data_IF_475745057015
#
_entry.id   IF_475745057015
#
_cell.length_a   1.000
_cell.length_b   1.000
_cell.length_c   1.000
_cell.angle_alpha   90.00
_cell.angle_beta   90.00
_cell.angle_gamma   90.00
#
_symmetry.space_group_name_H-M   'P 1'
#
loop_
_entity.id
_entity.type
_entity.pdbx_description
1 polymer ?
#
# COMPACT_ATOMS: atom_id res chain seq x y z
N UNK A 1 2.26 -7.09 -3.79
CA UNK A 1 0.55 -6.69 -4.33
C UNK A 1 0.35 -5.71 -4.92
N UNK A 2 0.89 -5.90 -6.62
CA UNK A 2 0.47 -4.93 -7.39
C UNK A 2 -1.04 -4.08 -7.23
N UNK A 3 -2.10 -4.75 -6.48
CA UNK A 3 -3.13 -4.59 -6.64
C UNK A 3 -3.56 -2.64 -6.21
N UNK A 4 -2.54 -2.30 -5.11
CA UNK A 4 -2.44 -1.09 -4.48
C UNK A 4 -2.04 0.31 -5.17
N UNK A 5 -0.62 -0.26 -6.15
CA UNK A 5 0.12 0.42 -6.67
C UNK A 5 -1.27 0.41 -8.03
N UNK A 6 -1.49 -0.26 -8.55
CA UNK A 6 -2.81 -0.35 -9.66
C UNK A 6 -3.61 0.93 -9.27
N UNK A 7 -4.32 0.41 -8.29
CA UNK A 7 -5.75 1.31 -7.75
C UNK A 7 -4.83 3.01 -7.92
N UNK A 8 -3.88 3.03 -6.48
CA UNK A 8 -3.09 4.79 -7.11
C UNK A 8 -3.05 5.32 -8.54
N UNK A 9 -2.46 4.15 -9.71
CA UNK A 9 -1.95 4.72 -10.64
C UNK A 9 -3.34 4.84 -11.46
N UNK A 10 -4.60 4.72 -10.97
CA UNK A 10 -5.62 4.76 -11.69
C UNK A 10 -6.39 6.02 -10.54
N UNK A 11 -6.49 5.60 -8.93
CA UNK A 11 -7.00 7.26 -8.66
C UNK A 11 -6.92 8.20 -8.57
N UNK A 12 -5.57 8.16 -8.43
CA UNK A 12 -4.52 9.49 -8.51
C UNK A 12 -4.86 10.73 -9.51
N UNK A 13 -4.64 10.22 -10.59
CA UNK A 13 -4.61 10.62 -11.88
C UNK A 13 -5.74 11.12 -11.89
N UNK A 14 -7.25 10.28 -11.52
CA UNK A 14 -8.81 10.72 -11.56
C UNK A 14 -8.47 12.04 -11.19
N UNK A 15 -8.43 11.70 -9.69
CA UNK A 15 -8.75 12.97 -8.76
C UNK A 15 -7.91 14.14 -9.25
N UNK A 16 -6.56 13.82 -9.85
CA UNK A 16 -5.93 15.11 -10.83
C UNK A 16 -6.39 15.90 -11.67
N UNK A 17 -7.08 14.92 -12.47
CA UNK A 17 -7.26 15.27 -13.65
C UNK A 17 -6.21 14.99 -14.67
N UNK A 18 -5.36 13.90 -14.55
CA UNK A 18 -4.39 13.94 -15.56
C UNK A 18 -4.79 13.58 -16.77
N UNK A 19 -3.88 14.69 -17.60
CA UNK A 19 -4.30 14.36 -19.25
C UNK A 19 -4.06 13.04 -19.74
N UNK A 20 -3.10 12.34 -19.16
CA UNK A 20 -2.63 11.18 -19.78
C UNK A 20 -3.34 9.85 -19.13
N UNK A 21 -4.44 10.23 -18.66
CA UNK A 21 -5.60 9.11 -18.68
C UNK A 21 -6.74 9.83 -19.24
N UNK A 22 -6.52 10.89 -19.70
CA UNK A 22 -8.02 11.12 -20.71
C UNK A 22 -8.11 10.70 -21.84
N UNK A 23 -9.13 10.42 -22.26
CA UNK A 23 -9.03 10.00 -23.96
C UNK A 23 -9.37 11.11 -24.35
N UNK A 24 -9.09 11.31 -25.95
CA UNK A 24 -9.30 12.57 -26.90
C UNK A 24 -10.81 13.13 -26.61
N UNK A 25 -11.90 12.31 -26.90
CA UNK A 25 -13.17 12.61 -26.48
C UNK A 25 -13.55 12.79 -25.35
N UNK A 26 -13.06 12.79 -24.21
CA UNK A 26 -13.37 13.40 -22.97
C UNK A 26 -12.77 14.51 -22.90
N UNK A 27 -13.33 15.24 -21.60
CA UNK A 27 -13.20 16.28 -21.27
C UNK A 27 -13.09 16.60 -19.74
N UNK A 28 -11.58 16.53 -19.37
CA UNK A 28 -11.17 16.75 -18.18
C UNK A 28 -12.40 17.69 -17.46
N UNK A 29 -12.89 19.24 -18.21
CA UNK A 29 -13.32 20.14 -17.50
C UNK A 29 -14.46 19.79 -16.93
N UNK A 30 -15.02 18.26 -17.25
CA UNK A 30 -16.72 17.77 -16.86
C UNK A 30 -16.13 17.06 -15.65
N UNK A 31 -14.98 17.11 -15.10
CA UNK A 31 -14.63 15.56 -14.19
C UNK A 31 -14.68 16.68 -13.06
N UNK A 32 -15.48 16.73 -12.14
CA UNK A 32 -16.36 17.17 -10.97
C UNK A 32 -15.37 16.28 -9.48
N UNK A 33 -15.21 15.32 -9.63
CA UNK A 33 -13.87 14.32 -8.91
C UNK A 33 -12.32 15.10 -8.94
N UNK A 34 -12.02 16.13 -10.33
CA UNK A 34 -10.63 16.23 -10.26
C UNK A 34 -10.78 17.40 -9.59
N UNK A 35 -10.73 17.22 -7.94
CA UNK A 35 -10.30 18.17 -7.52
C UNK A 35 -9.06 18.58 -6.53
N UNK A 36 -8.14 18.05 -7.35
CA UNK A 36 -6.61 17.91 -7.05
C UNK A 36 -6.20 18.53 -8.60
N UNK A 37 -6.77 18.72 -9.52
CA UNK A 37 -6.35 19.31 -10.44
C UNK A 37 -5.92 20.71 -10.59
N UNK A 38 -6.49 21.54 -9.63
CA UNK A 38 -5.57 22.84 -9.15
C UNK A 38 -4.27 22.86 -8.61
N UNK A 39 -3.54 23.24 -9.17
CA UNK A 39 -1.77 22.88 -8.51
C UNK A 39 -1.40 23.65 -6.83
N UNK A 40 -2.15 24.70 -6.32
CA UNK A 40 -2.29 24.92 -5.37
C UNK A 40 -2.56 24.10 -4.20
N UNK A 41 -4.06 23.57 -4.66
CA UNK A 41 -5.03 22.54 -3.97
C UNK A 41 -3.93 21.10 -3.72
N UNK A 42 -3.62 20.83 -4.86
CA UNK A 42 -2.40 19.89 -4.92
C UNK A 42 -0.99 20.25 -3.95
N UNK A 43 -0.90 21.27 -4.11
CA UNK A 43 0.38 21.09 -2.70
C UNK A 43 -0.03 21.29 -1.54
N UNK A 44 -1.24 22.00 -1.35
CA UNK A 44 -1.83 21.95 -0.18
C UNK A 44 -1.68 20.22 0.71
N UNK A 45 -2.84 20.09 -0.22
CA UNK A 45 -3.05 18.53 -0.03
C UNK A 45 -1.61 17.55 0.86
N UNK A 46 -0.47 17.74 -0.48
CA UNK A 46 0.15 16.80 -0.40
C UNK A 46 0.86 17.56 0.96
N UNK A 47 0.98 18.53 0.85
CA UNK A 47 1.91 19.25 2.51
C UNK A 47 1.33 18.75 3.70
N UNK A 48 0.21 18.55 3.79
CA UNK A 48 -1.32 18.17 4.40
C UNK A 48 -0.89 16.46 4.81
N UNK A 49 -0.63 15.41 3.77
CA UNK A 49 0.03 14.43 4.16
C UNK A 49 1.29 14.30 4.56
N UNK A 50 2.56 15.16 4.37
CA UNK A 50 3.67 14.74 5.07
C UNK A 50 3.32 14.71 6.30
N UNK A 51 2.57 16.41 6.79
CA UNK A 51 2.27 16.80 8.02
C UNK A 51 2.12 15.71 8.85
N UNK A 52 0.90 14.86 8.18
CA UNK A 52 0.62 13.46 9.05
C UNK A 52 1.39 12.66 9.72
N UNK A 53 2.86 12.89 9.05
CA UNK A 53 3.92 12.04 9.68
C UNK A 53 4.16 11.71 11.08
N UNK A 54 4.13 13.14 12.50
CA UNK A 54 4.59 12.69 13.95
C UNK A 54 3.49 12.17 14.11
N UNK A 55 2.09 11.98 13.79
CA UNK A 55 0.59 11.03 14.27
C UNK A 55 1.03 9.48 13.89
N UNK A 56 1.77 9.00 12.91
CA UNK A 56 2.05 7.87 12.47
C UNK A 56 2.66 7.09 13.53
N UNK A 57 2.14 5.87 13.74
CA UNK A 57 2.91 5.16 15.11
C UNK A 57 4.23 4.86 13.86
N UNK A 58 5.34 4.21 14.89
CA UNK A 58 6.57 3.87 14.65
C UNK A 58 7.03 2.22 13.69
N UNK A 59 5.66 1.22 14.16
CA UNK A 59 5.33 0.45 13.77
C UNK A 59 5.14 0.52 11.95
N UNK A 60 4.73 1.68 11.63
CA UNK A 60 4.67 1.75 10.37
C UNK A 60 6.06 2.52 9.68
N UNK A 61 6.61 1.33 8.76
CA UNK A 61 8.31 1.39 8.76
C UNK A 61 8.58 2.96 7.91
N UNK A 62 7.78 3.31 6.84
CA UNK A 62 8.20 4.85 6.17
C UNK A 62 6.60 5.28 6.41
N UNK A 63 7.13 6.54 6.94
CA UNK A 63 5.80 7.69 6.91
C UNK A 63 5.47 7.87 5.11
N UNK A 64 4.27 7.96 4.75
CA UNK A 64 4.03 8.55 3.24
C UNK A 64 4.93 10.39 3.11
N UNK A 65 5.81 10.60 2.32
CA UNK A 65 6.54 11.61 1.46
C UNK A 65 5.47 12.56 1.11
N UNK A 66 5.20 13.83 0.99
CA UNK A 66 4.73 15.05 -0.09
C UNK A 66 4.19 14.38 -1.04
N UNK A 67 3.30 13.87 -1.56
CA UNK A 67 3.11 13.28 -3.09
C UNK A 67 2.85 14.19 -4.19
N UNK A 68 2.72 15.65 -3.89
CA UNK A 68 2.77 16.62 -4.85
C UNK A 68 4.59 17.17 -5.35
N UNK A 69 6.02 16.32 -4.24
CA UNK A 69 7.25 16.58 -4.94
C UNK A 69 7.24 15.30 -4.66
N UNK A 70 7.05 13.99 -4.56
CA UNK A 70 7.49 12.78 -4.73
C UNK A 70 7.07 11.92 -5.76
N UNK A 71 5.82 11.69 -5.84
CA UNK A 71 4.86 10.40 -6.27
C UNK A 71 5.12 10.17 -7.57
N UNK A 72 6.50 10.95 -8.40
CA UNK A 72 7.33 10.51 -9.52
C UNK A 72 8.63 10.47 -9.35
N UNK A 73 9.23 10.19 -8.24
CA UNK A 73 10.41 9.96 -7.41
C UNK A 73 10.53 8.88 -6.72
N UNK A 74 10.19 8.14 -6.82
CA UNK A 74 10.36 7.01 -5.95
C UNK A 74 9.32 6.55 -5.11
N UNK A 75 7.74 7.23 -5.36
CA UNK A 75 7.09 6.93 -4.31
C UNK A 75 6.84 5.26 -3.69
N UNK A 76 6.79 4.96 -2.81
CA UNK A 76 6.97 3.35 -2.66
C UNK A 76 5.50 2.65 -2.34
N UNK A 77 5.24 1.56 -2.49
CA UNK A 77 3.80 1.06 -2.53
C UNK A 77 3.29 1.53 -1.31
N UNK A 78 4.51 1.47 -0.16
CA UNK A 78 3.84 1.10 1.18
C UNK A 78 3.52 2.44 1.60
N UNK A 79 4.08 3.94 0.82
CA UNK A 79 3.48 4.88 1.35
C UNK A 79 2.30 5.10 0.04
N UNK A 80 1.71 4.74 -0.89
CA UNK A 80 0.53 4.62 -1.64
C UNK A 80 -0.76 4.39 -0.55
N UNK A 81 0.04 3.15 0.40
CA UNK A 81 -1.41 2.31 1.33
C UNK A 81 -1.52 3.27 2.25
N UNK A 82 -0.56 3.93 2.73
CA UNK A 82 -0.56 4.76 4.02
C UNK A 82 -1.72 6.07 3.51
N UNK A 83 -1.09 6.45 2.38
CA UNK A 83 -2.09 8.03 2.06
C UNK A 83 -3.01 7.86 1.68
N UNK A 84 -3.29 6.79 0.73
CA UNK A 84 -4.70 6.71 0.23
C UNK A 84 -5.78 6.08 1.11
N UNK A 85 -5.39 4.55 1.69
CA UNK A 85 -5.82 3.96 2.43
C UNK A 85 -6.22 4.01 4.04
N UNK A 86 -4.97 4.73 4.38
CA UNK A 86 -4.68 5.04 5.93
C UNK A 86 -5.02 7.03 6.22
N UNK A 87 -4.71 8.02 5.48
CA UNK A 87 -5.34 9.07 5.59
C UNK A 87 -5.97 9.38 4.55
N UNK A 88 -6.36 9.17 3.33
CA UNK A 88 -7.47 9.46 2.18
C UNK A 88 -8.17 9.63 2.76
N UNK A 89 -9.37 9.01 3.99
CA UNK A 89 -10.45 9.33 4.17
C UNK A 89 -10.78 10.48 4.95
N UNK A 90 -9.61 10.76 5.66
CA UNK A 90 -9.78 12.44 6.16
C UNK A 90 -9.01 12.97 5.55
N UNK A 91 -8.29 13.29 4.79
CA UNK A 91 -7.49 13.98 3.96
C UNK A 91 -7.91 14.43 3.01
N UNK A 92 -9.64 13.55 1.83
CA UNK A 92 -10.51 14.12 1.14
C UNK A 92 -11.30 14.29 1.58
N UNK A 93 -12.33 14.34 3.05
CA UNK A 93 -13.32 14.73 3.70
C UNK A 93 -13.69 16.02 3.07
N UNK A 94 -14.44 17.13 2.66
CA UNK A 94 -14.88 18.26 2.24
C UNK A 94 -14.34 18.36 0.85
N UNK A 95 -12.87 18.19 0.71
CA UNK A 95 -12.27 17.99 -0.79
C UNK A 95 -13.04 17.85 -1.78
N UNK A 96 -13.21 16.36 -2.14
CA UNK A 96 -14.00 15.26 -2.64
C UNK A 96 -15.28 15.65 -2.23
N UNK A 97 -16.29 15.82 -3.37
CA UNK A 97 -17.62 15.93 -3.33
C UNK A 97 -18.29 14.27 -2.59
N UNK A 98 -19.49 14.82 -1.95
CA UNK A 98 -19.96 14.02 -0.43
C UNK A 98 -20.26 12.10 -1.99
N UNK A 99 -20.41 12.16 -2.82
CA UNK A 99 -20.93 10.97 -3.47
C UNK A 99 -19.65 10.39 -3.84
N UNK A 100 -18.54 10.95 -4.64
CA UNK A 100 -17.43 10.71 -4.71
C UNK A 100 -16.43 10.00 -3.28
N UNK A 101 -16.56 10.60 -2.36
CA UNK A 101 -15.80 10.27 -0.80
C UNK A 101 -17.14 8.98 -0.47
N UNK A 102 -17.68 9.26 -0.33
CA UNK A 102 -18.43 7.91 0.24
C UNK A 102 -17.80 6.76 -1.14
N UNK A 103 -18.18 6.80 -1.80
CA UNK A 103 -17.49 5.87 -3.03
C UNK A 103 -16.09 5.14 -2.36
N UNK A 104 -15.07 6.73 -2.10
CA UNK A 104 -13.59 6.15 -2.25
C UNK A 104 -13.97 5.21 -0.23
N UNK A 105 -14.48 6.04 0.01
CA UNK A 105 -14.72 4.87 1.75
C UNK A 105 -15.14 4.05 1.66
N UNK A 106 -15.83 3.24 1.03
CA UNK A 106 -16.15 1.81 0.25
C UNK A 106 -14.53 0.87 -0.12
N UNK A 107 -13.99 1.33 -0.66
CA UNK A 107 -13.07 0.91 -1.48
C UNK A 107 -12.05 0.99 0.12
N UNK A 108 -11.70 1.63 0.51
CA UNK A 108 -10.99 2.33 2.07
C UNK A 108 -11.47 1.17 2.68
N UNK A 109 -12.31 1.18 3.20
CA UNK A 109 -12.99 0.04 4.19
C UNK A 109 -12.60 -1.13 3.92
N UNK A 110 -13.09 -1.96 2.61
CA UNK A 110 -12.46 -2.80 1.71
C UNK A 110 -11.41 -3.00 1.53
N UNK A 111 -10.19 -2.30 1.67
CA UNK A 111 -9.21 -2.67 1.97
C UNK A 111 -8.26 -2.79 2.81
N UNK A 112 -9.12 -2.52 3.74
CA UNK A 112 -8.56 -2.00 4.96
C UNK A 112 -8.96 -3.55 5.84
N UNK A 113 -9.73 -4.63 5.49
CA UNK A 113 -10.33 -5.38 5.46
C UNK A 113 -9.73 -6.53 5.09
N UNK A 114 -9.27 -6.61 3.69
CA UNK A 114 -8.53 -7.39 3.24
C UNK A 114 -6.96 -7.48 3.92
N UNK A 115 -6.37 -6.45 4.07
CA UNK A 115 -4.90 -6.33 4.65
C UNK A 115 -5.13 -6.80 6.37
N UNK A 116 -6.11 -7.52 6.86
CA UNK A 116 -5.81 -7.70 8.10
C UNK A 116 -5.61 -9.43 8.49
N UNK A 117 -4.51 -9.78 8.88
CA UNK A 117 -4.04 -11.04 9.26
C UNK A 117 -5.06 -11.74 9.50
N UNK A 118 -6.08 -11.71 10.09
CA UNK A 118 -7.24 -12.12 10.49
C UNK A 118 -8.65 -11.75 10.18
N UNK A 119 -9.71 -12.54 9.51
CA UNK A 119 -10.22 -12.05 8.84
C UNK A 119 -11.63 -13.17 9.64
N UNK A 120 -12.54 -12.66 10.01
CA UNK A 120 -14.04 -13.14 10.76
C UNK A 120 -14.92 -13.04 9.43
N UNK A 121 -15.73 -13.77 9.55
CA UNK A 121 -17.10 -14.19 8.43
C UNK A 121 -18.14 -12.84 8.05
N UNK A 122 -18.07 -12.47 8.95
CA UNK A 122 -18.77 -11.13 9.24
C UNK A 122 -17.93 -9.97 8.74
N UNK A 123 -17.22 -10.15 8.79
CA UNK A 123 -16.10 -9.08 8.64
C UNK A 123 -15.81 -9.38 6.30
N UNK A 124 -15.44 -10.52 6.08
CA UNK A 124 -15.77 -10.99 5.29
C UNK A 124 -16.65 -10.69 4.19
N UNK A 125 -18.09 -10.97 4.67
CA UNK A 125 -19.75 -10.73 3.98
C UNK A 125 -19.39 -8.76 3.55
N UNK A 126 -19.06 -8.24 4.81
CA UNK A 126 -18.87 -6.62 5.03
C UNK A 126 -18.06 -6.01 3.87
N UNK A 127 -16.19 -6.65 3.66
CA UNK A 127 -15.77 -6.59 2.72
C UNK A 127 -16.25 -6.61 1.23
N UNK A 128 -17.23 -7.96 1.15
CA UNK A 128 -17.64 -8.50 0.06
C UNK A 128 -18.68 -7.15 -0.75
N UNK A 129 -19.59 -6.99 0.25
CA UNK A 129 -20.60 -6.12 -0.38
C UNK A 129 -19.91 -4.70 -0.23
N UNK A 130 -19.20 -3.92 0.26
CA UNK A 130 -18.52 -2.61 0.16
C UNK A 130 -17.56 -2.59 -1.06
N UNK A 131 -17.00 -3.56 -1.48
CA UNK A 131 -16.19 -3.89 -2.97
C UNK A 131 -16.79 -4.03 -4.22
N UNK A 132 -18.28 -4.97 -4.11
CA UNK A 132 -19.33 -4.95 -4.91
C UNK A 132 -19.65 -3.21 -4.89
N UNK A 133 -20.20 -2.78 -4.47
CA UNK A 133 -20.25 -1.49 -4.16
C UNK A 133 -20.02 -0.25 -4.51
N UNK A 134 -19.06 -0.77 -4.47
CA UNK A 134 -17.75 0.42 -4.83
C UNK A 134 -17.45 0.17 -6.37
N UNK A 135 -17.10 -0.79 -7.16
CA UNK A 135 -17.13 -1.28 -8.44
C UNK A 135 -18.69 -0.74 -9.13
N UNK A 136 -19.52 -0.94 -8.71
CA UNK A 136 -20.61 -0.59 -9.11
C UNK A 136 -20.49 1.04 -9.28
N UNK A 137 -20.64 1.33 -8.21
CA UNK A 137 -20.84 2.64 -8.42
C UNK A 137 -19.53 3.86 -8.79
N UNK A 138 -18.40 3.19 -8.92
CA UNK A 138 -17.35 3.73 -9.49
C UNK A 138 -17.79 3.97 -11.32
N UNK A 139 -18.49 2.93 -11.81
CA UNK A 139 -18.86 2.62 -13.08
C UNK A 139 -19.93 3.67 -13.41
N UNK A 140 -20.33 4.08 -12.67
CA UNK A 140 -21.96 4.73 -12.32
C UNK A 140 -21.26 6.41 -12.39
N UNK A 141 -20.45 6.50 -11.20
CA UNK A 141 -19.58 7.83 -11.05
C UNK A 141 -18.95 8.25 -12.06
N UNK A 142 -17.63 7.74 -12.46
CA UNK A 142 -16.64 7.79 -13.13
C UNK A 142 -16.80 7.55 -14.59
N UNK A 143 -16.86 6.60 -15.15
CA UNK A 143 -17.17 5.68 -16.29
C UNK A 143 -18.70 6.60 -17.06
N UNK A 144 -19.60 6.97 -16.16
CA UNK A 144 -20.89 7.26 -16.71
C UNK A 144 -21.71 6.77 -17.77
N UNK A 145 -21.33 4.99 -18.18
CA UNK A 145 -21.59 4.94 -19.54
C UNK A 145 -21.21 5.55 -20.74
N UNK A 146 -20.12 6.62 -20.72
CA UNK A 146 -19.55 7.20 -22.10
C UNK A 146 -18.02 5.60 -22.38
N UNK A 147 -18.07 5.53 -23.68
CA UNK A 147 -17.38 5.07 -24.35
C UNK A 147 -15.74 5.52 -23.82
N UNK A 148 -15.19 6.92 -24.02
CA UNK A 148 -14.73 7.29 -23.77
C UNK A 148 -13.77 7.22 -22.47
N UNK A 149 -14.45 6.66 -21.57
CA UNK A 149 -14.16 6.42 -20.26
C UNK A 149 -13.90 5.02 -19.91
N UNK A 150 -14.37 4.20 -20.76
CA UNK A 150 -14.43 2.52 -20.74
C UNK A 150 -13.47 2.38 -20.05
N UNK A 151 -12.04 2.63 -20.34
CA UNK A 151 -11.13 2.59 -20.13
C UNK A 151 -10.54 2.94 -18.35
N UNK A 152 -11.31 3.71 -17.65
CA UNK A 152 -11.41 3.84 -16.08
C UNK A 152 -11.22 2.21 -15.73
N UNK A 153 -12.39 1.23 -15.95
CA UNK A 153 -12.82 0.29 -15.75
C UNK A 153 -11.39 -0.95 -16.05
N UNK A 154 -9.98 -0.49 -15.20
CA UNK A 154 -9.45 -1.66 -15.58
C UNK A 154 -9.11 -2.53 -14.28
N UNK A 155 -8.83 -3.71 -14.89
CA UNK A 155 -8.50 -4.90 -13.93
C UNK A 155 -8.38 -4.85 -12.51
N UNK A 156 -7.53 -3.81 -11.77
CA UNK A 156 -7.30 -3.49 -10.67
C UNK A 156 -8.87 -3.14 -10.12
N UNK A 157 -9.72 -2.67 -10.38
CA UNK A 157 -11.12 -1.75 -10.23
C UNK A 157 -11.98 -3.28 -10.33
N UNK A 158 -11.72 -4.33 -11.22
CA UNK A 158 -12.88 -5.84 -11.56
C UNK A 158 -11.92 -6.47 -10.49
N UNK A 159 -10.71 -6.77 -9.91
CA UNK A 159 -10.73 -7.73 -9.25
C UNK A 159 -10.77 -7.44 -7.97
N UNK A 160 -11.24 -6.37 -7.60
CA UNK A 160 -12.07 -6.10 -6.19
C UNK A 160 -13.25 -6.81 -5.89
N UNK A 161 -13.97 -7.46 -6.84
CA UNK A 161 -15.21 -7.92 -6.82
C UNK A 161 -15.14 -9.41 -6.46
N UNK A 162 -13.91 -9.83 -6.38
CA UNK A 162 -13.50 -11.12 -6.18
C UNK A 162 -12.52 -11.29 -4.82
N UNK A 163 -12.02 -10.29 -4.63
CA UNK A 163 -11.42 -10.24 -3.30
C UNK A 163 -11.33 -10.89 -2.30
N UNK A 164 -12.75 -10.83 -1.78
CA UNK A 164 -13.35 -11.73 -0.84
C UNK A 164 -13.80 -13.40 -0.66
N UNK A 165 -14.05 -13.49 -2.08
CA UNK A 165 -14.05 -14.94 -2.47
C UNK A 165 -12.90 -15.52 -2.43
N UNK A 166 -11.34 -14.50 -3.10
CA UNK A 166 -10.50 -15.08 -2.85
C UNK A 166 -9.41 -15.58 -1.23
N UNK A 167 -10.23 -14.49 -0.57
CA UNK A 167 -9.55 -14.65 0.57
C UNK A 167 -10.37 -16.03 1.61
N UNK A 168 -11.94 -16.20 0.81
CA UNK A 168 -12.21 -17.38 1.47
C UNK A 168 -11.63 -18.59 0.88
N UNK A 169 -10.50 -18.70 -0.38
CA UNK A 169 -10.04 -19.93 -1.24
C UNK A 169 -8.72 -20.04 -0.35
N UNK A 170 -7.72 -18.52 -0.43
CA UNK A 170 -6.12 -19.13 0.22
C UNK A 170 -5.87 -17.93 1.21
N UNK A 171 -7.05 -17.81 2.04
CA UNK A 171 -6.66 -17.35 2.86
C UNK A 171 -6.42 -15.24 3.09
N UNK A 172 -6.23 -14.78 4.08
CA UNK A 172 -5.94 -13.26 3.99
C UNK A 172 -5.10 -13.02 2.81
N UNK A 173 -5.36 -11.14 2.32
CA UNK A 173 -4.42 -11.28 0.94
C UNK A 173 -2.69 -10.78 1.93
N UNK A 174 -3.03 -10.30 3.21
CA UNK A 174 -1.07 -9.79 3.36
C UNK A 174 -0.77 -11.54 4.10
N UNK A 175 -1.46 -12.52 3.47
CA UNK A 175 -0.64 -13.96 3.67
C UNK A 175 -0.05 -14.36 2.32
N UNK A 176 -1.27 -13.88 1.27
CA UNK A 176 -0.82 -14.36 -0.13
C UNK A 176 -0.24 -13.26 -0.93
N UNK A 177 0.44 -11.97 0.11
CA UNK A 177 1.07 -10.70 -0.74
C UNK A 177 2.74 -11.33 -1.35
N UNK A 178 2.82 -10.78 -2.17
CA UNK A 178 4.64 -10.81 -2.71
C UNK A 178 5.38 -9.50 -2.16
N UNK A 179 5.27 -9.13 -1.20
CA UNK A 179 6.11 -8.12 -0.73
C UNK A 179 7.35 -9.06 0.09
N UNK A 180 6.65 -9.97 0.73
CA UNK A 180 7.79 -11.05 1.68
C UNK A 180 8.69 -11.72 0.20
N UNK A 181 8.77 -12.25 -1.10
CA UNK A 181 9.08 -12.77 -2.13
C UNK A 181 9.73 -11.31 -2.73
N UNK A 182 9.37 -10.64 -3.09
CA UNK A 182 9.74 -8.93 -3.43
C UNK A 182 11.01 -8.89 -2.85
N UNK A 183 10.84 -8.76 -1.25
CA UNK A 183 11.66 -8.28 -0.25
C UNK A 183 12.73 -9.71 -0.42
N UNK A 184 13.07 -10.77 -0.30
CA UNK A 184 13.35 -11.82 -0.53
C UNK A 184 14.68 -11.88 -1.96
N UNK A 185 13.84 -11.62 -3.03
CA UNK A 185 14.25 -11.08 -4.67
C UNK A 185 15.33 -10.24 -4.46
N UNK A 186 14.86 -9.13 -4.00
CA UNK A 186 16.17 -7.67 -3.85
C UNK A 186 17.23 -8.09 -2.58
N UNK A 187 16.80 -8.86 -1.76
CA UNK A 187 18.27 -9.31 -0.38
C UNK A 187 19.05 -10.07 -1.45
N UNK A 188 18.34 -11.11 -2.15
CA UNK A 188 19.11 -11.87 -2.69
C UNK A 188 20.34 -11.61 -3.99
N UNK A 189 20.01 -11.18 -4.63
CA UNK A 189 20.01 -9.98 -5.80
C UNK A 189 21.15 -9.08 -5.38
N UNK A 190 21.38 -8.35 -4.22
CA UNK A 190 22.42 -7.86 -3.48
C UNK A 190 23.12 -8.40 -3.26
N UNK A 191 23.60 -9.58 -3.18
CA UNK A 191 24.55 -10.82 -2.86
C UNK A 191 24.77 -11.40 -4.07
N UNK A 192 24.51 -11.09 -5.03
CA UNK A 192 25.23 -11.27 -5.99
C UNK A 192 26.30 -10.82 -6.22
N UNK A 193 27.63 -10.72 -6.19
CA UNK A 193 28.46 -9.81 -6.72
C UNK A 193 29.66 -10.15 -8.10
N UNK A 194 29.33 -11.64 -8.84
CA UNK A 194 30.10 -11.70 -10.15
C UNK A 194 28.78 -11.74 -11.20
N UNK A 195 29.15 -10.83 -12.10
CA UNK A 195 28.21 -10.51 -13.09
C UNK A 195 28.49 -11.75 -14.38
N UNK A 196 29.64 -12.67 -14.58
CA UNK A 196 29.84 -13.39 -14.95
C UNK A 196 29.49 -14.96 -14.90
N UNK A 197 29.00 -15.38 -13.80
CA UNK A 197 28.18 -16.66 -13.41
C UNK A 197 26.87 -15.85 -12.35
N UNK A 198 26.33 -15.60 -12.52
CA UNK A 198 25.29 -15.07 -11.46
C UNK A 198 24.81 -16.19 -10.27
N UNK A 199 24.25 -17.15 -11.31
CA UNK A 199 23.31 -18.49 -10.61
C UNK A 199 24.14 -19.05 -9.84
N UNK A 200 25.72 -19.53 -10.49
CA UNK A 200 26.24 -20.64 -9.81
C UNK A 200 27.20 -19.41 -8.54
N UNK A 201 27.04 -17.87 -8.47
CA UNK A 201 27.41 -17.70 -7.54
C UNK A 201 26.58 -17.20 -6.32
N UNK A 202 25.19 -17.06 -7.17
CA UNK A 202 23.63 -16.80 -6.30
C UNK A 202 23.49 -18.41 -5.20
N UNK A 203 23.89 -19.56 -6.09
CA UNK A 203 23.79 -20.90 -5.61
C UNK A 203 24.61 -21.08 -4.50
N UNK A 204 26.50 -20.77 -4.18
CA UNK A 204 26.81 -20.76 -3.34
C UNK A 204 26.72 -19.40 -1.65
N UNK A 205 26.22 -18.38 -2.51
CA UNK A 205 25.72 -17.90 -1.52
C UNK A 205 24.39 -18.32 -0.84
N UNK A 206 23.51 -18.82 -1.54
CA UNK A 206 22.31 -19.39 -0.83
C UNK A 206 22.95 -20.88 -0.17
N UNK A 207 23.57 -21.78 -0.37
CA UNK A 207 23.98 -22.74 0.57
C UNK A 207 25.02 -22.50 1.79
N UNK A 208 25.47 -21.01 1.68
CA UNK A 208 26.70 -20.47 3.17
C UNK A 208 25.53 -20.27 3.73
N UNK A 209 24.37 -19.50 3.30
CA UNK A 209 22.95 -19.03 4.36
C UNK A 209 22.40 -19.64 4.97
N UNK A 210 22.24 -20.79 4.27
CA UNK A 210 21.33 -22.22 4.72
C UNK A 210 22.88 -22.82 5.79
N UNK A 211 23.84 -23.14 5.71
CA UNK A 211 24.80 -23.33 6.58
C UNK A 211 24.91 -22.61 7.48
N UNK A 212 25.36 -21.05 7.21
CA UNK A 212 25.20 -20.85 8.85
C UNK A 212 24.18 -20.22 9.78
N UNK A 213 22.69 -20.30 8.70
CA UNK A 213 21.32 -20.87 9.78
C UNK A 213 21.30 -21.62 10.50
N UNK A 214 21.55 -22.98 9.68
CA UNK A 214 21.44 -24.24 10.33
C UNK A 214 22.65 -24.06 11.65
N UNK A 215 23.89 -23.45 11.41
CA UNK A 215 24.98 -23.63 12.82
C UNK A 215 24.15 -22.99 13.66
N UNK A 216 23.56 -21.40 13.81
CA UNK A 216 22.99 -21.07 14.67
C UNK A 216 21.92 -21.48 15.04
N UNK A 217 20.87 -22.13 14.73
CA UNK A 217 19.42 -22.56 15.23
C UNK A 217 20.25 -24.08 16.23
N UNK A 218 21.58 -24.57 15.62
CA UNK A 218 21.72 -26.07 16.14
C UNK A 218 22.49 -25.44 17.30
N UNK A 219 22.98 -24.05 17.38
CA UNK A 219 24.07 -23.63 18.42
C UNK A 219 23.99 -22.28 18.59
N UNK A 220 22.71 -21.73 19.20
CA UNK A 220 22.28 -20.59 19.25
C UNK A 220 23.30 -19.62 19.84
N UNK A 221 24.46 -19.44 20.44
CA UNK A 221 25.27 -19.07 21.43
C UNK A 221 26.18 -18.82 20.26
N UNK A 222 26.77 -19.18 18.65
CA UNK A 222 27.31 -18.20 17.91
C UNK A 222 26.81 -17.51 17.16
N UNK A 223 25.37 -17.21 17.82
CA UNK A 223 24.28 -16.20 16.55
C UNK A 223 24.35 -14.65 17.42
N UNK A 224 25.33 -13.87 17.09
CA UNK A 224 25.80 -12.82 17.48
C UNK A 224 24.88 -11.38 17.81
N UNK A 225 23.98 -12.12 17.23
CA UNK A 225 22.73 -10.74 17.26
C UNK A 225 21.34 -11.74 17.50
N UNK A 226 21.73 -12.71 18.29
CA UNK A 226 20.50 -13.50 19.39
C UNK A 226 20.30 -12.53 20.54
N UNK A 227 21.04 -11.76 21.33
CA UNK A 227 20.49 -11.07 22.32
C UNK A 227 20.10 -9.50 21.92
N UNK A 228 19.97 -9.44 20.70
CA UNK A 228 19.51 -7.99 19.97
C UNK A 228 18.31 -8.03 20.13
N UNK A 229 17.44 -8.65 19.52
CA UNK A 229 16.04 -8.88 19.76
C UNK A 229 15.14 -8.58 20.88
N UNK A 230 15.69 -8.59 21.89
CA UNK A 230 15.72 -9.33 23.60
C UNK A 230 15.98 -7.38 24.00
N UNK A 231 16.57 -7.22 23.33
CA UNK A 231 17.16 -5.81 23.95
C UNK A 231 16.39 -4.46 23.28
N UNK A 232 15.83 -3.72 24.11
CA UNK A 232 15.11 -2.62 24.01
C UNK A 232 16.02 -1.52 23.58
N UNK A 233 15.65 -0.70 22.38
CA UNK A 233 15.81 0.66 21.99
C UNK A 233 16.67 1.36 22.64
N UNK A 234 18.25 2.14 22.25
CA UNK A 234 18.82 2.98 23.35
C UNK A 234 17.40 4.17 24.20
N UNK A 235 17.51 4.33 25.03
CA UNK A 235 15.86 5.08 25.42
C UNK A 235 15.05 4.85 25.33
N UNK A 236 14.24 3.46 24.86
CA UNK A 236 13.07 3.44 25.33
C UNK A 236 12.85 2.84 26.65
N UNK A 237 11.69 3.13 27.04
CA UNK A 237 11.17 2.37 28.09
C UNK A 237 10.51 1.41 28.47
N UNK A 238 10.50 0.00 29.15
CA UNK A 238 9.87 -1.01 28.68
C UNK A 238 8.25 -0.55 29.80
N UNK A 239 7.25 -1.06 28.76
CA UNK A 239 5.67 -0.83 29.89
C UNK A 239 5.35 -2.20 30.16
N UNK A 240 6.09 -3.03 30.05
CA UNK A 240 5.26 -4.71 30.34
C UNK A 240 4.48 -4.80 28.94
N UNK A 241 4.07 -6.42 29.44
CA UNK A 241 2.89 -6.81 28.23
C UNK A 241 3.72 -7.09 26.77
N UNK A 242 4.62 -6.92 26.74
CA UNK A 242 5.59 -6.49 25.96
C UNK A 242 5.88 -5.43 24.84
N UNK A 243 5.10 -4.07 25.46
CA UNK A 243 5.26 -2.91 25.19
C UNK A 243 6.22 -2.64 25.37
N UNK A 244 6.88 -1.43 24.35
CA UNK A 244 8.17 -0.63 24.93
C UNK A 244 7.56 0.91 24.53
N UNK A 245 7.76 2.09 25.60
CA UNK A 245 7.41 3.52 24.51
C UNK A 245 8.79 3.89 24.26
N UNK A 246 8.75 4.24 23.23
CA UNK A 246 9.99 4.24 22.39
C UNK A 246 10.46 6.06 22.19
N UNK A 247 11.14 6.45 22.27
CA UNK A 247 11.54 8.02 22.36
C UNK A 247 11.51 8.40 20.88
N UNK A 248 10.87 10.05 20.92
CA UNK A 248 11.16 10.63 19.78
C UNK A 248 12.35 10.32 19.63
N UNK A 249 13.29 10.52 18.17
CA UNK A 249 14.37 10.48 17.52
C UNK A 249 14.29 11.57 16.56
N UNK A 250 15.28 12.33 16.43
CA UNK A 250 15.42 13.14 15.27
C UNK A 250 16.08 12.61 14.14
#
# INVERSE_FOLDING_TARGET
>A
MHLILNLADLLIPLFRGSSEICDKLDKVSEWDWAILRDPDIWKSHGKDVADATPHLPGSFDRPPRNPAEKINSGYKAWEFLLYLFGLGPGLLYGLLPTRYWMNFCKLCAGIRLLYQHKITQKQLQTMHVLLIQFTVEFEILYVRRNPSRLHYMRQCIHNLRHAALEVQRIGPGITSSQWTMERCIGDLTGEIHQDSNPYANLSERCIKRAQINALKAAIPELDADRDKESRLPRGAVNLGDNYALLRKRD
#
